data_IF_050788204193
#
_entry.id   IF_050788204193
#
_cell.length_a   1.000
_cell.length_b   1.000
_cell.length_c   1.000
_cell.angle_alpha   90.00
_cell.angle_beta   90.00
_cell.angle_gamma   90.00
#
_symmetry.space_group_name_H-M   'P 1'
#
loop_
_entity.id
_entity.type
_entity.pdbx_description
1 polymer ?
#
# COMPACT_ATOMS: atom_id res chain seq x y z
N UNK A 1 15.37 -41.98 5.57
CA UNK A 1 14.00 -41.06 5.67
C UNK A 1 14.89 -39.89 6.14
N UNK A 2 13.93 -38.76 5.24
CA UNK A 2 14.52 -37.36 5.28
C UNK A 2 13.37 -36.53 6.50
N UNK A 3 14.01 -36.23 6.94
CA UNK A 3 12.71 -35.27 8.34
C UNK A 3 12.23 -34.43 7.29
N UNK A 4 10.30 -34.34 7.52
CA UNK A 4 9.44 -33.07 6.68
C UNK A 4 9.69 -32.36 7.35
N UNK A 5 10.47 -30.99 7.50
CA UNK A 5 10.41 -29.46 8.55
C UNK A 5 9.26 -28.66 8.05
N UNK A 6 8.66 -28.76 8.91
CA UNK A 6 7.59 -27.70 8.65
C UNK A 6 8.30 -25.95 9.07
N UNK A 7 8.06 -25.43 8.79
CA UNK A 7 8.18 -23.57 9.00
C UNK A 7 7.64 -22.79 8.57
N UNK A 8 7.61 -22.09 9.98
CA UNK A 8 6.87 -20.84 10.32
C UNK A 8 7.44 -19.52 9.65
N UNK A 9 6.89 -18.67 8.50
CA UNK A 9 7.52 -17.64 8.22
C UNK A 9 6.68 -16.28 8.61
N UNK A 10 7.08 -15.32 9.08
CA UNK A 10 6.84 -14.28 9.71
C UNK A 10 7.03 -13.23 8.72
N UNK A 11 6.38 -12.30 8.86
CA UNK A 11 6.63 -10.97 7.89
C UNK A 11 5.91 -9.79 8.67
N UNK A 12 6.78 -8.50 9.04
CA UNK A 12 5.87 -7.26 8.96
C UNK A 12 6.87 -5.97 8.68
N UNK A 13 6.16 -5.10 9.13
CA UNK A 13 6.87 -3.57 8.45
C UNK A 13 7.73 -3.42 9.98
N UNK A 14 8.03 -3.46 10.94
CA UNK A 14 8.00 -3.72 12.28
C UNK A 14 8.54 -5.50 12.90
N UNK A 15 9.15 -5.16 14.08
CA UNK A 15 9.69 -6.23 14.79
C UNK A 15 8.46 -6.98 15.78
N UNK A 16 7.60 -5.46 15.96
CA UNK A 16 6.07 -5.88 17.02
C UNK A 16 5.03 -6.93 16.07
N UNK A 17 5.16 -6.35 15.01
CA UNK A 17 4.33 -7.34 13.72
C UNK A 17 4.78 -8.41 13.73
N UNK A 18 5.55 -8.94 14.08
CA UNK A 18 5.82 -10.62 14.04
C UNK A 18 6.22 -11.10 15.13
N UNK A 19 6.33 -10.56 16.26
CA UNK A 19 6.29 -10.76 17.29
C UNK A 19 4.66 -11.05 18.12
N UNK A 20 3.85 -10.27 17.91
CA UNK A 20 2.49 -9.91 18.39
C UNK A 20 1.24 -10.79 17.12
N UNK A 21 1.92 -10.94 15.77
CA UNK A 21 1.08 -11.46 14.81
C UNK A 21 1.13 -12.97 14.76
N UNK A 22 0.06 -13.30 15.28
CA UNK A 22 -0.03 -14.86 14.82
C UNK A 22 -0.56 -15.58 13.91
N UNK A 23 -0.10 -14.95 12.91
CA UNK A 23 -0.47 -15.36 11.83
C UNK A 23 0.83 -16.06 10.44
N UNK A 24 1.32 -16.59 10.77
CA UNK A 24 2.53 -17.40 9.81
C UNK A 24 1.98 -18.19 8.74
N UNK A 25 3.01 -17.17 7.63
CA UNK A 25 3.10 -18.30 6.53
C UNK A 25 3.80 -19.86 6.84
N UNK A 26 2.34 -20.61 6.92
CA UNK A 26 3.20 -22.18 7.11
C UNK A 26 3.94 -22.94 5.79
N UNK A 27 4.86 -23.61 5.62
CA UNK A 27 5.39 -24.16 4.53
C UNK A 27 6.44 -25.45 4.90
N UNK A 28 6.27 -26.24 3.78
CA UNK A 28 7.38 -27.51 4.24
C UNK A 28 7.96 -27.17 2.85
N UNK A 29 7.98 -26.72 1.88
CA UNK A 29 8.72 -26.71 0.64
C UNK A 29 9.39 -25.26 0.27
N UNK A 30 10.54 -25.16 -0.51
CA UNK A 30 10.98 -23.99 -1.46
C UNK A 30 11.02 -24.39 -2.50
N UNK A 31 11.10 -22.72 -3.28
CA UNK A 31 11.25 -21.13 -2.11
C UNK A 31 9.58 -21.10 -2.26
N UNK A 32 9.53 -19.82 -1.40
CA UNK A 32 8.53 -19.53 -1.08
C UNK A 32 8.26 -17.98 -1.32
N UNK A 33 7.27 -17.51 -1.92
CA UNK A 33 7.18 -15.99 -2.47
C UNK A 33 6.18 -15.40 -1.58
N UNK A 34 6.61 -14.22 -0.49
CA UNK A 34 5.65 -13.57 -0.22
C UNK A 34 5.38 -12.57 -1.13
N UNK A 35 3.42 -12.31 -0.57
CA UNK A 35 3.13 -11.46 -1.80
C UNK A 35 2.11 -10.73 -0.95
N UNK A 36 1.52 -9.55 -1.80
CA UNK A 36 0.29 -8.47 -0.93
C UNK A 36 1.29 -7.42 -0.49
N UNK A 37 2.62 -7.50 -0.55
CA UNK A 37 3.42 -6.51 0.00
C UNK A 37 3.58 -5.14 -0.53
N UNK A 38 3.33 -4.07 -0.06
CA UNK A 38 3.31 -2.43 -0.20
C UNK A 38 4.70 -2.58 -0.89
N UNK A 39 5.09 -1.69 -1.93
CA UNK A 39 5.99 -1.07 -2.89
C UNK A 39 6.83 -0.17 -2.12
N UNK A 40 8.07 -0.11 -2.44
CA UNK A 40 9.43 0.54 -1.44
C UNK A 40 9.11 0.57 -0.30
N UNK A 41 8.77 -0.34 0.30
CA UNK A 41 9.28 -0.44 1.71
C UNK A 41 9.95 -1.39 2.52
N UNK A 42 10.29 -0.89 3.80
CA UNK A 42 10.99 -2.39 4.15
C UNK A 42 10.37 -3.10 5.22
N UNK A 43 10.89 -4.61 5.25
CA UNK A 43 10.11 -5.76 6.14
C UNK A 43 10.99 -6.47 6.60
N UNK A 44 10.77 -6.77 8.05
CA UNK A 44 11.37 -7.70 8.00
C UNK A 44 11.13 -9.01 8.46
N UNK A 45 11.46 -10.18 7.89
CA UNK A 45 11.62 -11.50 7.60
C UNK A 45 12.09 -12.20 8.54
N UNK A 46 11.15 -13.42 9.21
CA UNK A 46 11.85 -13.94 10.18
C UNK A 46 11.49 -15.31 9.97
N UNK A 47 11.73 -16.93 10.45
CA UNK A 47 11.50 -18.19 10.29
C UNK A 47 11.83 -18.91 11.74
N UNK A 48 10.46 -19.46 11.98
CA UNK A 48 10.78 -20.35 13.06
C UNK A 48 9.87 -21.97 12.47
N UNK A 49 10.98 -23.10 13.28
CA UNK A 49 10.57 -24.47 13.01
C UNK A 49 9.48 -24.48 13.85
N UNK A 50 8.57 -25.48 12.89
CA UNK A 50 6.39 -26.04 13.53
C UNK A 50 7.35 -27.60 13.90
N UNK A 51 7.42 -27.77 14.80
CA UNK A 51 7.08 -29.23 15.60
C UNK A 51 5.52 -29.52 16.10
N UNK A 52 5.95 -30.84 16.64
CA UNK A 52 4.42 -31.58 16.97
C UNK A 52 3.39 -31.04 18.04
N UNK A 53 4.73 -29.89 19.10
CA UNK A 53 4.45 -29.68 20.42
C UNK A 53 4.44 -27.95 20.40
N UNK A 54 4.55 -27.15 19.04
CA UNK A 54 4.59 -25.86 18.67
C UNK A 54 5.30 -24.65 17.72
N UNK A 55 5.57 -23.83 17.76
CA UNK A 55 6.14 -23.02 16.98
C UNK A 55 7.47 -22.81 18.03
N UNK A 56 8.27 -23.11 17.17
CA UNK A 56 10.33 -22.66 18.11
C UNK A 56 10.21 -21.12 18.17
N UNK A 57 11.23 -21.03 18.84
CA UNK A 57 11.77 -19.72 18.33
C UNK A 57 12.03 -19.20 16.88
N UNK A 58 12.41 -17.96 17.29
CA UNK A 58 12.20 -17.12 15.85
C UNK A 58 13.65 -17.15 16.08
N UNK A 59 14.33 -16.56 14.91
CA UNK A 59 15.99 -15.97 14.95
C UNK A 59 15.78 -15.00 15.84
N UNK A 60 17.23 -15.19 16.14
CA UNK A 60 17.82 -14.13 17.33
C UNK A 60 17.88 -12.40 16.02
N UNK A 61 18.37 -12.80 14.70
CA UNK A 61 18.08 -11.38 13.80
C UNK A 61 16.91 -11.61 12.60
N UNK A 62 16.02 -10.77 12.92
CA UNK A 62 14.82 -11.02 11.14
C UNK A 62 15.96 -10.15 10.30
N UNK A 63 15.89 -10.41 9.10
CA UNK A 63 16.35 -10.29 7.99
C UNK A 63 15.20 -9.05 7.44
N UNK A 64 16.28 -7.93 7.07
CA UNK A 64 15.75 -6.91 6.33
C UNK A 64 15.49 -7.34 5.17
N UNK A 65 14.02 -6.94 4.19
CA UNK A 65 13.87 -6.72 2.87
C UNK A 65 13.13 -6.00 2.40
N UNK A 66 14.25 -4.94 1.50
CA UNK A 66 13.20 -4.20 1.03
C UNK A 66 12.55 -3.83 -0.60
N UNK A 67 11.15 -4.09 -0.32
CA UNK A 67 10.34 -4.44 -1.69
C UNK A 67 10.71 -2.99 -2.94
N UNK A 68 10.64 -3.47 -4.34
CA UNK A 68 11.18 -2.61 -5.04
C UNK A 68 9.87 -2.05 -5.48
N UNK A 69 10.08 -1.09 -6.87
CA UNK A 69 8.91 -0.41 -7.33
C UNK A 69 8.14 -0.92 -7.69
N UNK A 70 6.91 -0.57 -8.24
CA UNK A 70 5.39 -1.35 -8.71
C UNK A 70 4.35 -0.01 -9.06
N UNK A 71 4.42 0.08 -10.17
CA UNK A 71 3.90 0.95 -10.91
C UNK A 71 2.13 0.45 -10.98
N UNK A 72 1.71 -0.22 -10.55
CA UNK A 72 0.97 -0.85 -10.01
C UNK A 72 -0.01 -0.90 -8.55
N UNK A 73 0.75 -0.35 -7.70
CA UNK A 73 0.95 -0.11 -6.38
C UNK A 73 -0.14 1.14 -5.94
N UNK A 74 -0.83 0.94 -4.73
CA UNK A 74 -1.65 2.16 -4.62
C UNK A 74 -0.88 3.47 -4.65
N UNK A 75 -1.22 4.52 -4.75
CA UNK A 75 -1.07 6.06 -4.25
C UNK A 75 -0.74 5.94 -2.54
N UNK A 76 0.27 6.61 -2.31
CA UNK A 76 0.38 6.44 -0.38
C UNK A 76 0.10 7.94 -0.18
N UNK A 77 -0.51 8.22 1.30
CA UNK A 77 -0.77 9.27 1.66
C UNK A 77 -1.63 10.41 1.25
N UNK A 78 -2.70 9.61 0.60
CA UNK A 78 -4.03 10.37 -0.17
C UNK A 78 -4.35 11.31 0.89
N UNK A 79 -5.40 12.39 0.65
CA UNK A 79 -5.56 13.45 1.52
C UNK A 79 -6.10 14.81 0.53
N UNK A 80 -7.25 14.90 0.94
CA UNK A 80 -8.10 16.23 0.21
C UNK A 80 -7.78 17.64 1.15
N UNK A 81 -8.15 18.48 0.21
CA UNK A 81 -7.99 19.93 0.65
C UNK A 81 -8.98 20.82 0.33
N UNK A 82 -10.14 21.11 1.36
CA UNK A 82 -11.31 22.44 0.48
C UNK A 82 -10.66 23.99 0.83
N UNK A 83 -10.38 24.55 0.17
CA UNK A 83 -10.23 26.20 0.58
C UNK A 83 -11.48 26.49 0.59
N UNK A 84 -12.25 26.21 2.09
CA UNK A 84 -13.08 27.13 2.86
C UNK A 84 -14.04 28.27 2.05
N UNK A 85 -13.04 29.27 1.52
CA UNK A 85 -13.10 30.23 1.17
C UNK A 85 -14.25 31.19 0.52
N UNK A 86 -15.21 30.42 -0.77
CA UNK A 86 -16.42 30.65 -1.63
C UNK A 86 -17.26 29.79 -1.49
N UNK A 87 -18.77 30.36 -1.09
CA UNK A 87 -19.59 29.88 -1.17
C UNK A 87 -20.37 29.30 -2.28
N UNK A 88 -19.76 29.97 -3.78
CA UNK A 88 -20.32 29.61 -5.03
C UNK A 88 -19.58 28.55 -5.85
N UNK A 89 -18.12 28.08 -5.53
CA UNK A 89 -16.96 27.90 -6.39
C UNK A 89 -16.50 26.13 -5.29
N UNK A 90 -17.54 25.29 -5.33
CA UNK A 90 -16.68 24.44 -4.41
C UNK A 90 -15.62 23.62 -5.54
N UNK A 91 -14.03 24.09 -5.03
CA UNK A 91 -13.02 23.43 -5.45
C UNK A 91 -11.88 22.45 -4.88
N UNK A 92 -11.92 21.41 -5.10
CA UNK A 92 -11.32 20.39 -4.26
C UNK A 92 -9.83 19.99 -4.59
N UNK A 93 -8.50 19.97 -4.22
CA UNK A 93 -7.43 19.84 -4.23
C UNK A 93 -7.33 18.49 -3.93
N UNK A 94 -7.24 17.44 -4.22
CA UNK A 94 -6.44 16.15 -3.94
C UNK A 94 -5.16 16.13 -4.49
N UNK A 95 -4.91 15.59 -3.22
CA UNK A 95 -3.55 15.23 -3.10
C UNK A 95 -2.55 13.53 -2.75
N UNK A 96 -1.93 13.28 -3.31
CA UNK A 96 -1.35 12.01 -2.94
C UNK A 96 0.47 12.06 -3.08
N UNK A 97 0.74 11.21 -2.56
CA UNK A 97 2.45 10.66 -2.92
C UNK A 97 2.42 9.08 -4.39
N UNK A 98 3.48 9.20 -4.82
CA UNK A 98 3.58 7.98 -5.78
C UNK A 98 3.79 6.83 -4.59
N UNK A 99 3.59 5.25 -5.23
CA UNK A 99 4.27 4.14 -4.34
C UNK A 99 5.41 4.70 -4.07
N UNK A 100 6.59 5.18 -4.48
CA UNK A 100 8.07 5.34 -3.80
C UNK A 100 8.63 6.42 -3.66
N UNK A 101 9.29 6.91 -3.11
CA UNK A 101 10.15 8.40 -2.46
C UNK A 101 11.05 8.71 -3.78
N UNK A 102 11.34 7.55 -4.42
CA UNK A 102 12.09 8.38 -5.75
C UNK A 102 11.34 7.02 -6.88
N UNK A 103 11.45 7.88 -8.08
CA UNK A 103 10.46 7.24 -9.14
C UNK A 103 11.60 7.46 -10.25
N UNK A 104 11.65 6.14 -11.11
CA UNK A 104 12.64 5.58 -12.31
C UNK A 104 11.91 6.06 -13.25
N UNK A 105 10.30 6.15 -13.50
CA UNK A 105 9.41 5.90 -14.60
C UNK A 105 7.81 6.78 -13.85
N UNK A 106 7.86 7.24 -15.33
CA UNK A 106 6.59 8.50 -15.05
C UNK A 106 5.28 7.57 -14.84
N UNK A 107 4.24 7.60 -13.14
CA UNK A 107 3.13 6.90 -13.89
C UNK A 107 1.99 8.04 -13.94
N UNK A 108 0.60 7.82 -14.16
CA UNK A 108 -0.84 8.59 -14.37
C UNK A 108 -1.62 8.17 -13.39
N UNK A 109 -2.45 9.07 -12.93
CA UNK A 109 -3.55 8.03 -12.03
C UNK A 109 -5.03 8.14 -12.48
N UNK A 110 -5.76 7.74 -12.03
CA UNK A 110 -7.73 7.52 -12.16
C UNK A 110 -8.11 8.47 -10.87
N UNK A 111 -8.34 9.28 -10.95
CA UNK A 111 -8.79 9.70 -9.56
C UNK A 111 -10.72 9.72 -10.03
N UNK A 112 -11.78 9.06 -9.17
CA UNK A 112 -12.40 9.12 -9.11
C UNK A 112 -13.02 9.78 -7.70
N UNK A 113 -13.89 10.94 -7.94
CA UNK A 113 -15.12 11.22 -6.57
C UNK A 113 -16.44 10.95 -6.83
N UNK A 114 -17.05 10.60 -5.32
CA UNK A 114 -18.68 9.90 -5.83
C UNK A 114 -19.16 11.22 -5.03
N UNK A 115 -20.17 11.53 -5.23
CA UNK A 115 -21.33 12.44 -4.72
C UNK A 115 -21.89 10.85 -3.92
N UNK A 116 -22.01 11.01 -3.04
CA UNK A 116 -22.68 10.18 -2.06
C UNK A 116 -24.59 10.13 -1.54
N UNK A 117 -24.69 11.54 -1.99
CA UNK A 117 -26.16 11.83 -2.18
C UNK A 117 -26.94 11.55 -2.97
N UNK A 118 -25.85 11.79 -4.32
CA UNK A 118 -26.68 11.84 -5.86
C UNK A 118 -26.16 10.50 -6.36
N UNK A 119 -25.30 9.78 -5.59
CA UNK A 119 -25.15 8.37 -6.28
C UNK A 119 -24.49 8.63 -7.79
N UNK A 120 -24.17 9.69 -7.79
CA UNK A 120 -23.20 10.31 -9.14
C UNK A 120 -21.25 10.48 -8.71
N UNK A 121 -20.95 9.28 -10.14
CA UNK A 121 -19.65 9.53 -10.44
C UNK A 121 -18.99 10.89 -11.39
N UNK A 122 -17.30 11.02 -10.56
CA UNK A 122 -16.98 12.26 -12.05
C UNK A 122 -15.61 11.57 -11.63
N UNK A 123 -14.95 11.25 -13.13
CA UNK A 123 -13.86 10.64 -13.86
C UNK A 123 -12.77 11.51 -14.37
N UNK A 124 -11.75 11.36 -14.09
CA UNK A 124 -10.30 11.83 -14.38
C UNK A 124 -9.34 11.15 -14.83
N UNK A 125 -9.09 10.41 -15.98
CA UNK A 125 -8.18 9.64 -16.01
C UNK A 125 -6.54 9.91 -16.80
N UNK A 126 -5.67 9.40 -16.26
CA UNK A 126 -4.24 9.53 -16.42
C UNK A 126 -3.92 11.11 -16.44
N UNK A 127 -4.76 11.34 -14.71
CA UNK A 127 -3.55 12.58 -14.19
C UNK A 127 -2.16 12.69 -13.72
N UNK A 128 -1.69 13.56 -13.93
CA UNK A 128 -0.55 14.14 -12.85
C UNK A 128 0.96 12.95 -13.68
N UNK A 129 0.63 12.96 -14.63
CA UNK A 129 1.35 11.75 -15.97
C UNK A 129 3.33 12.45 -15.09
N UNK A 130 3.69 12.28 -14.47
CA UNK A 130 5.19 12.40 -13.85
C UNK A 130 6.09 11.54 -13.06
N UNK A 131 7.08 11.82 -12.55
CA UNK A 131 8.26 11.21 -12.06
C UNK A 131 8.15 11.82 -10.43
N UNK A 132 7.21 13.00 -9.97
CA UNK A 132 7.23 13.25 -9.28
C UNK A 132 6.97 11.86 -7.96
N UNK A 133 7.26 12.80 -6.62
CA UNK A 133 6.62 11.61 -5.20
C UNK A 133 5.63 12.38 -4.52
N UNK A 134 5.59 13.72 -4.67
CA UNK A 134 4.49 14.52 -4.29
C UNK A 134 3.37 15.11 -5.43
N UNK A 135 2.30 14.94 -5.49
CA UNK A 135 1.05 15.12 -6.22
C UNK A 135 0.27 15.95 -5.96
N UNK A 136 -0.58 16.30 -6.73
CA UNK A 136 -1.61 17.42 -6.61
C UNK A 136 -2.76 17.41 -7.80
N UNK A 137 -3.40 17.17 -7.67
CA UNK A 137 -4.93 17.65 -9.00
C UNK A 137 -6.07 18.34 -8.25
N UNK A 138 -6.10 20.03 -8.75
CA UNK A 138 -7.38 20.71 -8.57
C UNK A 138 -8.60 20.03 -9.39
N UNK A 139 -9.99 20.07 -8.64
CA UNK A 139 -11.32 19.46 -9.68
C UNK A 139 -12.04 20.81 -8.95
N UNK A 140 -12.30 21.28 -9.89
CA UNK A 140 -13.79 22.04 -9.92
C UNK A 140 -15.16 21.36 -9.83
N UNK A 141 -15.64 21.25 -8.79
CA UNK A 141 -17.01 20.52 -8.31
C UNK A 141 -17.84 21.82 -8.83
N UNK A 142 -18.68 21.69 -9.50
CA UNK A 142 -20.10 22.70 -9.82
C UNK A 142 -21.11 22.13 -9.01
N UNK A 143 -21.90 22.37 -7.79
CA UNK A 143 -23.36 22.62 -7.12
C UNK A 143 -23.87 22.92 -7.84
N UNK A 144 -25.25 22.41 -8.12
CA UNK A 144 -25.90 22.92 -8.24
C UNK A 144 -26.98 23.36 -9.77
N UNK A 145 -26.44 22.47 -10.63
CA UNK A 145 -26.86 22.79 -12.26
C UNK A 145 -28.20 21.82 -12.34
N UNK A 146 -29.26 22.38 -11.99
CA UNK A 146 -30.52 21.27 -12.47
C UNK A 146 -29.93 20.56 -13.49
N UNK A 147 -29.74 19.21 -13.64
CA UNK A 147 -30.42 18.49 -15.01
C UNK A 147 -32.12 17.87 -15.08
#
# INVERSE_FOLDING_TARGET
>A
NKPTWKYAIYHGKTIDEIVQKNNPIKVSAFPVFLKNLEACEDYFVDVAIIENDGVGPLTEKPYLVKTGMDLTAPPKRLHIRDPQDKLDDVKVTVAWESPCPVMDKKIGYNITLRDIRLNNEFGLSNVSYSDASHLEQRIDIQYGGRY
#
